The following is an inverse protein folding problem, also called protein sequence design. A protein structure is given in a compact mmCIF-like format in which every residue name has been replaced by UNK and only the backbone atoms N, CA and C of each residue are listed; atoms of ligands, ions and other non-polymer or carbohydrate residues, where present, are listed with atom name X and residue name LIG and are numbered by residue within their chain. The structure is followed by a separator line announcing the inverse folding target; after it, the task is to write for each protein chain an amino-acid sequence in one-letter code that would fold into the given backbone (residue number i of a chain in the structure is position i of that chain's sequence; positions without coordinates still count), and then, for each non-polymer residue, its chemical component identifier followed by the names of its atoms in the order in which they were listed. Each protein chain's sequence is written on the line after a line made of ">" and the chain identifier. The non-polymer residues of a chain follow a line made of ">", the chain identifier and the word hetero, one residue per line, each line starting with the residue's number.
data_IF_829726881565
#
_entry.id   IF_829726881565
#
_cell.length_a   1.000
_cell.length_b   1.000
_cell.length_c   1.000
_cell.angle_alpha   90.00
_cell.angle_beta   90.00
_cell.angle_gamma   90.00
#
_symmetry.space_group_name_H-M   'P 1'
#
loop_
_entity.id
_entity.type
_entity.pdbx_description
1 polymer ?
#
# COMPACT_ATOMS: atom_id res chain seq x y z
N UNK A 1 -47.28 24.83 9.43
CA UNK A 1 -46.69 23.42 8.79
C UNK A 1 -45.34 23.63 9.71
N UNK A 2 -45.15 22.12 10.55
CA UNK A 2 -44.09 21.86 11.39
C UNK A 2 -43.03 21.57 10.51
N UNK A 3 -41.79 22.02 10.89
CA UNK A 3 -40.70 21.65 9.77
C UNK A 3 -39.83 20.87 10.86
N UNK A 4 -40.25 20.18 11.13
CA UNK A 4 -39.65 18.46 11.44
C UNK A 4 -40.52 17.44 11.05
N UNK A 5 -39.85 17.64 9.42
CA UNK A 5 -39.81 16.50 9.06
C UNK A 5 -39.31 14.74 9.55
N UNK A 6 -39.98 14.53 10.23
CA UNK A 6 -39.90 13.19 10.94
C UNK A 6 -39.97 12.39 9.43
N UNK A 7 -38.36 12.20 10.15
CA UNK A 7 -37.95 11.06 8.73
C UNK A 7 -38.72 9.78 9.39
N UNK A 8 -39.81 9.57 8.84
CA UNK A 8 -40.64 8.14 9.29
C UNK A 8 -39.38 6.72 9.07
N UNK A 9 -38.92 6.26 10.09
CA UNK A 9 -38.33 4.80 10.21
C UNK A 9 -36.73 4.97 9.79
N UNK A 10 -35.85 5.54 9.71
CA UNK A 10 -34.36 5.12 9.83
C UNK A 10 -34.86 4.25 10.97
N UNK A 11 -34.61 3.08 10.52
CA UNK A 11 -34.61 1.78 10.98
C UNK A 11 -33.08 1.93 11.28
N UNK A 12 -32.47 1.95 12.44
CA UNK A 12 -30.88 1.88 12.95
C UNK A 12 -31.13 0.64 13.78
N UNK A 13 -30.85 -0.30 12.68
CA UNK A 13 -30.69 -1.93 12.50
C UNK A 13 -28.84 -1.39 12.71
N UNK A 14 -28.37 -1.37 13.88
CA UNK A 14 -26.90 -1.77 13.94
C UNK A 14 -26.68 -3.19 13.02
N UNK A 15 -26.63 -2.71 12.13
CA UNK A 15 -25.91 -4.17 11.41
C UNK A 15 -24.69 -3.95 11.43
N UNK A 16 -23.58 -4.33 12.09
CA UNK A 16 -21.92 -4.40 11.62
C UNK A 16 -21.98 -4.86 9.84
N UNK A 17 -22.41 -3.79 9.36
CA UNK A 17 -21.51 -4.24 7.63
C UNK A 17 -20.71 -3.07 7.84
N UNK A 18 -19.53 -3.42 8.33
CA UNK A 18 -18.42 -3.01 7.65
C UNK A 18 -18.22 -4.18 6.26
N UNK A 19 -17.65 -3.41 5.51
CA UNK A 19 -17.19 -3.57 3.90
C UNK A 19 -16.88 -5.41 4.23
N UNK A 20 -17.76 -6.67 4.36
CA UNK A 20 -17.34 -7.81 4.97
C UNK A 20 -18.59 -8.45 4.94
N UNK A 21 -18.86 -9.01 3.38
CA UNK A 21 -19.88 -9.47 3.21
C UNK A 21 -19.48 -10.27 1.51
N UNK A 22 -18.42 -10.91 1.34
CA UNK A 22 -17.94 -12.02 0.02
C UNK A 22 -18.26 -11.60 -0.78
N UNK A 23 -17.32 -11.71 -2.15
CA UNK A 23 -17.11 -12.18 -3.11
C UNK A 23 -15.63 -12.90 -2.56
N UNK A 24 -15.49 -14.35 -2.15
CA UNK A 24 -14.22 -14.64 -2.75
C UNK A 24 -13.56 -14.84 -3.86
N UNK A 25 -12.88 -14.16 -4.38
CA UNK A 25 -11.94 -14.31 -6.04
C UNK A 25 -10.65 -14.53 -5.39
N UNK A 26 -9.32 -15.12 -6.07
CA UNK A 26 -8.36 -14.99 -5.57
C UNK A 26 -7.48 -13.71 -5.59
N UNK A 27 -6.44 -13.73 -4.73
CA UNK A 27 -5.22 -12.86 -4.28
C UNK A 27 -4.77 -12.39 -6.17
N UNK A 28 -4.76 -13.24 -6.52
CA UNK A 28 -4.53 -12.48 -8.22
C UNK A 28 -5.97 -12.12 -9.10
N UNK A 29 -6.16 -10.84 -9.21
CA UNK A 29 -7.10 -10.63 -9.97
C UNK A 29 -6.88 -11.07 -11.51
N UNK A 30 -7.00 -12.13 -11.80
CA UNK A 30 -7.11 -12.69 -12.83
C UNK A 30 -9.04 -11.80 -13.82
N UNK A 31 -8.60 -10.79 -14.32
CA UNK A 31 -9.94 -10.18 -14.88
C UNK A 31 -10.09 -10.91 -16.52
N UNK A 32 -10.77 -12.18 -16.62
CA UNK A 32 -11.15 -12.94 -17.70
C UNK A 32 -12.36 -12.31 -18.19
N UNK A 33 -12.20 -12.04 -19.66
CA UNK A 33 -13.30 -11.31 -20.31
C UNK A 33 -13.38 -12.57 -21.40
N UNK A 34 -15.28 -12.62 -21.65
CA UNK A 34 -15.16 -13.71 -22.41
C UNK A 34 -15.26 -12.71 -24.24
N UNK A 35 -13.89 -13.14 -24.97
CA UNK A 35 -13.97 -12.79 -26.32
C UNK A 35 -14.92 -13.19 -27.06
N UNK A 36 -15.99 -12.54 -27.37
CA UNK A 36 -16.90 -12.40 -28.21
C UNK A 36 -17.23 -13.34 -29.57
N UNK A 37 -15.82 -13.15 -30.07
CA UNK A 37 -15.63 -14.22 -31.61
C UNK A 37 -15.14 -15.27 -31.15
N UNK A 38 -14.39 -15.33 -30.26
CA UNK A 38 -13.61 -17.04 -29.89
C UNK A 38 -14.43 -17.51 -29.28
N UNK A 39 -15.45 -17.26 -28.12
CA UNK A 39 -15.59 -18.26 -27.41
C UNK A 39 -15.28 -19.01 -26.04
N UNK A 40 -14.03 -18.38 -26.19
CA UNK A 40 -13.19 -18.78 -24.50
C UNK A 40 -12.74 -17.71 -24.13
N UNK A 41 -13.15 -18.20 -22.59
CA UNK A 41 -11.97 -16.90 -21.46
C UNK A 41 -11.04 -16.98 -21.84
N UNK A 42 -10.33 -15.85 -22.09
CA UNK A 42 -8.73 -15.21 -22.72
C UNK A 42 -8.47 -14.79 -20.89
N UNK A 43 -7.54 -15.35 -20.73
CA UNK A 43 -6.40 -14.38 -19.19
C UNK A 43 -6.21 -13.09 -20.32
N UNK A 44 -6.86 -11.69 -20.00
CA UNK A 44 -6.13 -10.59 -20.26
C UNK A 44 -5.13 -10.17 -19.42
N UNK A 45 -4.23 -10.76 -19.52
CA UNK A 45 -2.96 -10.30 -18.65
C UNK A 45 -2.34 -8.67 -19.24
N UNK A 46 -3.10 -7.87 -19.27
CA UNK A 46 -3.35 -6.54 -19.44
C UNK A 46 -3.71 -5.65 -18.16
N UNK A 47 -2.47 -5.52 -17.22
CA UNK A 47 -2.41 -4.62 -16.47
C UNK A 47 -3.03 -3.15 -16.35
N UNK A 48 -4.24 -2.91 -15.55
CA UNK A 48 -5.11 -1.32 -15.87
C UNK A 48 -4.54 -0.57 -16.10
N UNK A 49 -3.39 -0.34 -16.35
CA UNK A 49 -2.08 0.99 -16.16
C UNK A 49 -1.33 0.46 -17.44
N UNK A 50 -0.49 0.89 -18.17
CA UNK A 50 0.78 1.21 -18.66
C UNK A 50 2.09 1.59 -18.22
N UNK A 51 2.97 1.21 -18.42
CA UNK A 51 4.35 1.48 -18.30
C UNK A 51 4.58 3.13 -19.23
N UNK A 52 4.45 4.36 -18.36
CA UNK A 52 4.29 5.34 -18.94
C UNK A 52 6.02 5.60 -19.28
N UNK A 53 7.02 5.55 -18.57
CA UNK A 53 8.16 4.79 -18.84
C UNK A 53 9.28 4.57 -17.32
N UNK A 54 9.87 3.70 -17.59
CA UNK A 54 11.11 3.11 -16.94
C UNK A 54 12.51 3.91 -16.83
N UNK A 55 12.85 4.05 -16.02
CA UNK A 55 13.88 5.07 -15.31
C UNK A 55 15.11 4.09 -14.67
N UNK A 56 16.21 4.63 -14.83
CA UNK A 56 17.10 3.53 -14.17
C UNK A 56 17.89 4.66 -13.67
N UNK A 57 17.78 4.65 -12.00
CA UNK A 57 18.61 5.86 -11.24
C UNK A 57 20.03 5.25 -10.94
N UNK A 58 21.17 5.78 -11.86
CA UNK A 58 22.53 5.33 -12.04
C UNK A 58 23.23 6.17 -11.04
N UNK A 59 23.98 5.73 -9.93
CA UNK A 59 25.42 6.55 -9.87
C UNK A 59 26.09 5.43 -9.99
N UNK A 60 26.91 5.93 -10.80
CA UNK A 60 28.65 5.78 -11.99
C UNK A 60 29.50 6.20 -11.17
N UNK A 61 29.61 7.17 -10.10
CA UNK A 61 30.13 7.98 -9.65
C UNK A 61 31.73 8.46 -10.84
N UNK A 62 31.31 8.10 -12.20
CA UNK A 62 31.95 8.32 -13.19
C UNK A 62 32.56 10.03 -13.91
N UNK A 63 33.11 10.36 -14.19
CA UNK A 63 34.23 11.91 -14.91
C UNK A 63 34.04 12.79 -13.61
N UNK A 64 33.93 14.29 -14.09
CA UNK A 64 34.04 15.05 -13.16
C UNK A 64 33.72 15.70 -11.95
N UNK A 65 32.07 14.20 -11.66
CA UNK A 65 31.16 14.61 -10.29
C UNK A 65 31.46 14.45 -8.90
N UNK A 66 30.87 15.23 -8.44
CA UNK A 66 31.16 15.04 -7.00
C UNK A 66 29.84 14.42 -6.41
N UNK A 67 30.21 13.61 -5.37
CA UNK A 67 28.77 13.21 -4.35
C UNK A 67 27.39 14.29 -4.04
N UNK A 68 28.03 15.61 -4.08
CA UNK A 68 26.99 16.55 -4.25
C UNK A 68 26.05 16.88 -5.67
N UNK A 69 26.32 16.34 -6.61
CA UNK A 69 25.83 16.17 -7.86
C UNK A 69 24.53 14.99 -7.97
N UNK A 70 25.31 13.99 -7.38
CA UNK A 70 23.95 12.63 -7.09
C UNK A 70 22.86 13.16 -6.05
N UNK A 71 23.10 14.03 -5.26
CA UNK A 71 22.03 14.13 -3.93
C UNK A 71 20.98 14.94 -4.89
N UNK A 72 20.03 14.82 -5.25
CA UNK A 72 19.17 15.49 -5.75
C UNK A 72 17.65 14.46 -6.27
N UNK A 73 16.32 15.19 -6.67
CA UNK A 73 15.23 14.46 -6.91
C UNK A 73 15.31 13.71 -8.53
N UNK A 74 16.19 14.50 -9.29
CA UNK A 74 16.46 14.38 -10.52
C UNK A 74 17.78 13.19 -10.93
N UNK A 75 18.32 12.99 -10.13
CA UNK A 75 19.51 11.66 -9.93
C UNK A 75 18.94 10.95 -9.19
N UNK A 76 17.30 10.74 -8.85
CA UNK A 76 16.96 10.04 -7.53
C UNK A 76 17.47 9.54 -6.01
N UNK A 77 18.62 9.75 -5.83
CA UNK A 77 19.34 9.49 -5.25
C UNK A 77 19.71 10.80 -3.62
N UNK A 78 19.20 10.19 -2.61
CA UNK A 78 19.57 11.23 -1.36
C UNK A 78 20.50 10.54 -0.47
N UNK A 79 21.76 11.56 -0.53
CA UNK A 79 22.45 11.18 0.22
C UNK A 79 23.26 11.93 1.55
N UNK A 80 23.46 10.79 2.56
CA UNK A 80 23.66 11.20 4.08
C UNK A 80 24.34 12.36 4.48
N UNK A 81 25.54 12.53 3.78
CA UNK A 81 26.80 12.65 3.34
C UNK A 81 27.56 13.28 2.28
N UNK A 82 27.65 14.19 1.87
CA UNK A 82 28.66 14.72 0.83
C UNK A 82 29.77 14.97 0.79
N UNK A 83 30.33 15.05 2.33
CA UNK A 83 31.56 15.17 2.56
C UNK A 83 32.17 13.67 3.03
N UNK A 84 31.47 12.57 2.96
CA UNK A 84 31.92 11.36 3.88
C UNK A 84 32.55 10.70 2.87
N UNK A 85 33.98 10.72 2.28
CA UNK A 85 34.57 9.99 1.82
C UNK A 85 35.18 10.70 0.13
N UNK A 86 35.23 9.95 -0.71
CA UNK A 86 35.83 10.95 -1.72
C UNK A 86 35.53 9.68 -3.46
N UNK A 87 35.41 10.34 -4.22
CA UNK A 87 35.04 9.60 -5.50
C UNK A 87 36.83 9.77 -6.15
N UNK A 88 37.46 8.84 -6.23
CA UNK A 88 38.76 8.28 -7.21
C UNK A 88 38.45 7.36 -8.30
N UNK A 89 38.75 7.12 -9.09
CA UNK A 89 39.11 6.25 -10.42
C UNK A 89 37.88 5.89 -10.69
N UNK A 90 36.49 6.47 -11.16
CA UNK A 90 35.17 5.79 -11.36
C UNK A 90 34.48 5.46 -10.24
N UNK A 91 35.06 5.25 -8.76
CA UNK A 91 34.49 4.52 -7.75
C UNK A 91 34.04 5.89 -6.82
N UNK A 92 33.17 5.56 -5.39
CA UNK A 92 32.93 6.15 -4.35
C UNK A 92 33.84 5.35 -3.25
N UNK A 93 35.01 6.03 -2.22
CA UNK A 93 35.34 5.15 -1.21
C UNK A 93 35.38 6.30 0.28
N UNK A 94 34.57 5.41 1.07
CA UNK A 94 33.59 6.80 2.43
C UNK A 94 35.25 6.11 3.14
N UNK A 95 36.28 5.65 2.82
CA UNK A 95 37.34 6.15 3.94
C UNK A 95 37.10 6.09 5.37
N UNK A 96 36.28 4.77 5.69
CA UNK A 96 35.96 4.71 7.10
C UNK A 96 34.98 5.24 8.07
N UNK A 97 34.12 6.13 7.31
CA UNK A 97 33.16 7.11 7.72
C UNK A 97 32.22 6.29 7.12
N UNK A 98 31.19 6.60 8.05
CA UNK A 98 29.42 5.98 7.89
C UNK A 98 28.71 7.05 6.94
N UNK A 99 27.91 6.33 6.12
CA UNK A 99 27.00 7.02 5.27
C UNK A 99 25.44 6.28 4.48
N UNK A 100 24.92 6.62 3.72
CA UNK A 100 23.88 5.57 3.34
C UNK A 100 23.42 6.69 2.27
N UNK A 101 22.96 5.86 1.13
CA UNK A 101 22.36 5.91 0.02
C UNK A 101 21.41 5.79 -0.15
N UNK A 102 19.91 6.45 -0.41
CA UNK A 102 19.13 5.68 -0.13
C UNK A 102 18.26 6.80 -1.50
N UNK A 103 17.03 5.76 -1.50
CA UNK A 103 16.50 5.70 -3.40
C UNK A 103 15.76 7.33 -2.71
N UNK A 104 15.24 8.28 -3.56
CA UNK A 104 13.83 9.66 -3.08
C UNK A 104 13.21 9.00 -3.19
N UNK A 105 13.15 7.52 -4.28
CA UNK A 105 11.49 7.36 -4.70
C UNK A 105 11.33 5.34 -4.12
N UNK A 106 10.58 4.96 -3.92
CA UNK A 106 10.46 3.77 -4.43
C UNK A 106 10.87 3.02 -5.53
N UNK A 107 11.64 1.99 -5.49
CA UNK A 107 11.98 0.72 -6.18
C UNK A 107 11.05 0.48 -7.13
N UNK A 108 10.89 0.03 -8.17
CA UNK A 108 9.85 -0.63 -9.06
C UNK A 108 8.61 0.56 -9.51
N UNK A 109 7.13 0.61 -8.79
CA UNK A 109 6.56 1.54 -8.69
C UNK A 109 5.71 2.04 -7.24
N UNK A 110 5.23 3.11 -6.85
CA UNK A 110 4.82 3.32 -5.71
C UNK A 110 3.59 2.67 -5.72
N UNK A 111 3.29 1.59 -6.07
CA UNK A 111 1.93 0.56 -5.93
C UNK A 111 2.65 -0.99 -5.23
N UNK A 112 4.14 -1.28 -6.01
CA UNK A 112 4.26 -2.46 -5.88
C UNK A 112 3.80 -3.44 -6.99
N UNK A 113 3.28 -2.86 -8.10
CA UNK A 113 2.78 -3.54 -9.21
C UNK A 113 3.98 -3.91 -10.14
N UNK A 114 5.19 -3.36 -10.25
CA UNK A 114 6.10 -4.18 -11.07
C UNK A 114 7.46 -4.14 -10.35
N UNK A 115 8.16 -5.32 -11.10
CA UNK A 115 9.43 -5.92 -10.30
C UNK A 115 10.40 -4.76 -9.52
N UNK A 116 10.83 -4.61 -8.41
CA UNK A 116 11.77 -3.57 -7.72
C UNK A 116 13.41 -4.13 -7.92
N UNK A 117 13.84 -3.45 -8.42
CA UNK A 117 16.01 -4.02 -8.92
C UNK A 117 16.42 -3.27 -8.27
N UNK A 118 17.34 -3.35 -7.06
CA UNK A 118 18.64 -2.41 -6.57
C UNK A 118 19.84 -3.24 -7.03
N UNK A 119 20.57 -2.45 -6.87
CA UNK A 119 22.39 -3.43 -7.26
C UNK A 119 23.91 -2.40 -6.89
N UNK A 120 24.52 -2.89 -7.17
CA UNK A 120 25.47 -2.08 -6.59
C UNK A 120 26.99 -3.18 -7.12
N UNK A 121 27.80 -2.24 -6.94
CA UNK A 121 29.43 -2.90 -7.56
C UNK A 121 29.89 -2.74 -6.09
N UNK A 122 30.58 -3.92 -5.38
CA UNK A 122 31.58 -3.71 -4.42
C UNK A 122 33.15 -4.46 -4.81
N UNK A 123 33.83 -2.95 -4.57
CA UNK A 123 35.16 -3.46 -3.93
C UNK A 123 35.07 -3.88 -2.51
N UNK A 124 35.37 -5.66 -1.92
CA UNK A 124 35.30 -5.74 -0.79
C UNK A 124 36.53 -5.09 0.29
N UNK A 125 35.99 -4.88 1.17
CA UNK A 125 36.98 -3.89 2.21
C UNK A 125 36.78 -4.88 3.76
N UNK A 126 37.27 -3.67 4.87
CA UNK A 126 36.95 -4.41 6.37
C UNK A 126 35.87 -3.13 7.06
N UNK A 127 34.82 -3.30 7.49
CA UNK A 127 33.73 -2.50 8.14
C UNK A 127 32.76 -3.08 7.44
N UNK A 128 31.26 -3.01 7.43
CA UNK A 128 30.12 -3.55 6.45
C UNK A 128 29.64 -2.49 5.61
N UNK A 129 28.64 -3.07 4.48
CA UNK A 129 27.47 -2.34 3.72
C UNK A 129 26.17 -3.03 4.01
N UNK A 130 24.97 -2.13 4.77
CA UNK A 130 23.72 -2.67 5.09
C UNK A 130 23.20 -2.58 3.75
N UNK A 131 22.37 -3.09 3.50
CA UNK A 131 21.04 -3.12 2.50
C UNK A 131 19.93 -3.06 3.17
N UNK A 132 18.84 -2.22 3.61
CA UNK A 132 17.85 -2.29 4.18
C UNK A 132 16.91 -2.23 3.00
N UNK A 133 15.87 -3.37 2.94
CA UNK A 133 15.15 -3.19 2.27
C UNK A 133 13.42 -3.07 2.44
N UNK A 134 12.36 -3.12 1.47
CA UNK A 134 11.12 -2.74 1.97
C UNK A 134 11.08 -1.94 3.18
N UNK A 135 11.39 -0.69 2.96
CA UNK A 135 11.20 0.21 4.57
C UNK A 135 9.95 1.01 4.44
N UNK A 136 9.09 1.06 5.46
CA UNK A 136 8.23 1.66 5.20
C UNK A 136 8.15 3.16 5.23
N UNK A 137 9.02 4.08 5.85
CA UNK A 137 9.68 5.35 5.30
C UNK A 137 11.22 5.53 5.18
N UNK A 138 11.08 6.46 3.99
CA UNK A 138 12.26 6.65 3.78
C UNK A 138 13.46 7.01 4.60
N UNK A 139 12.86 7.22 6.00
CA UNK A 139 14.00 7.64 7.19
C UNK A 139 14.08 6.80 8.22
N UNK A 140 12.81 5.33 8.05
CA UNK A 140 13.07 4.57 9.22
C UNK A 140 14.19 3.83 9.38
N UNK A 141 14.41 3.52 10.85
CA UNK A 141 16.46 2.92 10.55
C UNK A 141 15.78 1.51 10.81
N UNK A 142 16.91 0.81 11.18
CA UNK A 142 16.54 -0.53 11.18
C UNK A 142 16.28 -1.23 12.22
N UNK A 143 15.80 -0.17 13.50
CA UNK A 143 15.29 -0.81 14.27
C UNK A 143 13.69 -0.76 14.17
N UNK A 144 13.31 0.27 13.49
CA UNK A 144 12.15 0.89 13.08
C UNK A 144 11.56 -0.20 11.75
N UNK A 145 11.82 -0.85 10.70
CA UNK A 145 11.16 -1.69 9.82
C UNK A 145 12.69 -2.01 8.64
N UNK A 146 11.89 -3.26 7.57
CA UNK A 146 12.55 -3.39 6.54
C UNK A 146 13.41 -4.83 6.77
N UNK A 147 13.56 -5.69 5.71
CA UNK A 147 14.76 -7.00 5.82
C UNK A 147 15.94 -5.75 5.67
N UNK A 148 16.95 -6.59 6.67
CA UNK A 148 18.79 -5.82 6.10
C UNK A 148 19.79 -7.37 6.02
N UNK A 149 19.95 -6.65 4.94
CA UNK A 149 21.04 -7.58 4.25
C UNK A 149 22.43 -6.84 4.88
N UNK A 150 23.24 -7.25 5.53
CA UNK A 150 24.77 -6.84 6.42
C UNK A 150 26.16 -7.87 5.62
N UNK A 151 26.65 -7.03 4.60
CA UNK A 151 27.71 -7.83 4.13
C UNK A 151 28.63 -7.47 5.03
N UNK A 152 29.63 -8.29 5.68
CA UNK A 152 30.82 -8.16 6.69
C UNK A 152 31.94 -9.04 6.17
N UNK A 153 33.08 -8.86 5.67
CA UNK A 153 34.04 -10.00 5.33
C UNK A 153 33.33 -10.91 4.48
N UNK A 154 33.43 -12.28 4.68
CA UNK A 154 33.01 -13.49 4.21
C UNK A 154 31.49 -13.77 4.67
N UNK A 155 30.46 -13.13 5.21
CA UNK A 155 29.33 -13.20 5.82
C UNK A 155 28.69 -12.41 4.71
N UNK A 156 27.02 -12.37 4.96
CA UNK A 156 26.11 -11.86 4.69
C UNK A 156 25.42 -12.33 5.78
N UNK A 157 24.77 -11.39 6.63
CA UNK A 157 23.52 -11.47 7.66
C UNK A 157 22.47 -11.01 7.39
N UNK A 158 21.06 -11.68 7.31
CA UNK A 158 19.57 -11.57 7.19
C UNK A 158 19.08 -10.96 8.57
N UNK A 159 18.58 -9.80 8.80
CA UNK A 159 17.80 -9.75 10.14
C UNK A 159 16.53 -8.89 9.57
N UNK A 160 15.37 -9.73 10.52
CA UNK A 160 14.02 -8.73 10.54
C UNK A 160 13.67 -9.09 11.72
N UNK A 161 13.47 -7.49 12.07
CA UNK A 161 12.99 -7.23 13.36
C UNK A 161 11.50 -7.68 13.83
N UNK A 162 10.67 -8.12 12.88
CA UNK A 162 9.12 -8.14 13.82
C UNK A 162 8.84 -9.57 13.48
N UNK A 163 9.54 -10.35 12.96
CA UNK A 163 9.91 -12.26 12.62
C UNK A 163 10.59 -12.44 13.48
N UNK A 164 11.90 -11.83 13.83
CA UNK A 164 12.86 -12.28 14.77
C UNK A 164 13.76 -13.32 14.10
N UNK A 165 13.50 -12.85 12.67
CA UNK A 165 15.00 -13.49 11.96
C UNK A 165 15.96 -12.49 11.98
N UNK A 166 16.93 -13.74 12.27
CA UNK A 166 18.58 -13.47 12.20
C UNK A 166 19.41 -14.38 11.56
N UNK A 167 19.82 -14.24 11.09
CA UNK A 167 20.39 -15.15 10.23
C UNK A 167 22.03 -14.94 9.44
N UNK A 168 23.23 -15.49 9.72
CA UNK A 168 24.51 -15.26 9.56
C UNK A 168 24.31 -16.60 8.36
N UNK A 169 25.28 -15.88 7.04
CA UNK A 169 25.36 -17.06 5.82
C UNK A 169 26.90 -16.51 5.65
N UNK A 170 27.67 -17.71 5.04
CA UNK A 170 28.80 -17.66 4.21
C UNK A 170 28.78 -18.17 3.02
N UNK A 171 27.96 -16.94 2.29
CA UNK A 171 27.32 -17.32 0.88
C UNK A 171 28.65 -17.57 -0.47
N UNK A 172 29.68 -17.18 -0.51
CA UNK A 172 30.86 -17.27 -1.15
C UNK A 172 31.88 -18.66 -1.60
N UNK A 173 31.53 -19.82 -0.37
CA UNK A 173 31.50 -20.97 -0.98
C UNK A 173 33.58 -20.65 0.25
N UNK A 174 34.22 -21.68 0.02
CA UNK A 174 35.71 -22.10 0.30
C UNK A 174 36.55 -20.89 0.14
N UNK A 175 36.27 -20.32 -1.06
CA UNK A 175 37.34 -19.23 -1.51
C UNK A 175 36.85 -17.71 -0.96
N UNK A 176 36.30 -17.80 0.08
CA UNK A 176 35.54 -16.30 0.48
C UNK A 176 35.00 -15.50 -0.58
N UNK A 177 35.23 -14.28 0.37
CA UNK A 177 34.36 -13.42 -0.68
C UNK A 177 35.52 -12.40 -1.48
N UNK A 178 34.47 -12.12 -2.54
CA UNK A 178 35.79 -12.11 -3.80
C UNK A 178 36.32 -10.79 -3.74
N UNK A 179 37.35 -10.13 -4.28
CA UNK A 179 37.83 -9.22 -4.24
C UNK A 179 37.20 -7.57 -5.31
N UNK A 180 36.11 -7.87 -5.92
CA UNK A 180 34.89 -6.84 -5.99
C UNK A 180 33.93 -7.98 -7.17
N UNK A 181 32.80 -7.62 -7.07
CA UNK A 181 31.69 -8.28 -7.17
C UNK A 181 30.30 -6.93 -7.31
N UNK A 182 29.41 -7.40 -8.24
CA UNK A 182 27.99 -6.96 -8.92
C UNK A 182 27.11 -7.48 -7.64
N UNK A 183 26.32 -6.74 -7.24
CA UNK A 183 25.52 -7.37 -6.13
C UNK A 183 23.84 -6.46 -6.93
N UNK A 184 23.09 -7.27 -6.93
CA UNK A 184 21.47 -7.22 -7.63
C UNK A 184 20.12 -8.11 -6.49
N UNK A 185 19.40 -7.27 -5.97
CA UNK A 185 18.48 -7.52 -5.69
C UNK A 185 17.90 -7.28 -6.33
N UNK A 186 16.62 -8.51 -6.71
CA UNK A 186 15.48 -8.70 -7.40
C UNK A 186 13.91 -9.03 -6.63
N UNK A 187 13.28 -7.69 -6.33
CA UNK A 187 12.39 -8.16 -5.67
C UNK A 187 11.07 -7.92 -6.92
N UNK A 188 10.27 -9.31 -6.32
CA UNK A 188 9.05 -9.51 -7.19
C UNK A 188 7.81 -9.20 -6.57
N UNK A 189 7.79 -8.66 -5.20
CA UNK A 189 6.74 -8.97 -4.44
C UNK A 189 6.10 -10.24 -3.53
N UNK A 190 6.77 -11.09 -4.19
CA UNK A 190 6.39 -12.78 -3.85
C UNK A 190 7.89 -12.69 -3.14
N UNK A 191 8.87 -12.51 -3.35
CA UNK A 191 10.63 -12.46 -3.47
C UNK A 191 11.21 -12.09 -3.37
N UNK A 192 12.57 -11.59 -2.54
CA UNK A 192 13.77 -10.77 -2.64
C UNK A 192 14.52 -11.72 -3.07
N UNK A 193 15.29 -11.73 -4.09
CA UNK A 193 16.26 -12.17 -4.55
C UNK A 193 17.67 -12.08 -4.72
N UNK A 194 18.77 -11.96 -3.93
CA UNK A 194 19.91 -11.28 -4.23
C UNK A 194 21.16 -12.49 -5.00
N UNK A 195 21.08 -11.74 -6.06
CA UNK A 195 22.25 -12.25 -7.06
C UNK A 195 23.85 -11.67 -6.73
N UNK A 196 24.76 -12.40 -6.98
CA UNK A 196 25.87 -12.16 -7.43
C UNK A 196 26.52 -12.22 -8.72
N UNK A 197 26.94 -11.42 -8.81
CA UNK A 197 27.94 -11.29 -10.26
C UNK A 197 29.60 -11.42 -10.11
N UNK A 198 30.42 -12.45 -10.64
CA UNK A 198 31.86 -12.31 -10.51
C UNK A 198 32.39 -12.48 -12.40
N UNK A 199 32.88 -11.71 -12.84
CA UNK A 199 33.33 -11.59 -14.36
C UNK A 199 31.80 -11.99 -14.56
N UNK A 200 31.72 -12.63 -15.98
CA UNK A 200 30.70 -13.35 -16.66
C UNK A 200 29.40 -13.96 -16.04
N UNK A 201 30.00 -14.50 -14.42
CA UNK A 201 29.04 -15.64 -13.69
C UNK A 201 27.84 -14.93 -12.59
N UNK A 202 26.79 -15.23 -13.46
CA UNK A 202 25.47 -14.59 -12.28
C UNK A 202 25.06 -15.79 -11.58
N UNK A 203 24.85 -15.42 -9.81
CA UNK A 203 24.63 -16.75 -8.96
C UNK A 203 24.14 -16.61 -8.29
N UNK A 204 22.66 -17.35 -7.73
CA UNK A 204 21.92 -16.85 -7.00
C UNK A 204 22.45 -17.08 -5.55
N UNK A 205 22.34 -15.91 -4.07
CA UNK A 205 22.71 -16.61 -3.23
C UNK A 205 21.86 -16.66 -2.19
N UNK A 206 20.96 -16.51 -2.00
CA UNK A 206 19.45 -16.44 -1.36
C UNK A 206 18.20 -15.88 -1.93
N UNK A 207 16.70 -16.81 -1.46
CA UNK A 207 15.83 -15.64 -1.67
C UNK A 207 15.17 -15.63 -0.59
N UNK A 208 14.55 -14.33 -0.12
CA UNK A 208 13.33 -14.64 1.00
C UNK A 208 12.48 -14.34 0.59
N UNK A 209 11.21 -15.40 0.66
CA UNK A 209 10.20 -15.56 0.34
C UNK A 209 9.14 -15.13 1.46
N UNK A 210 7.81 -14.32 1.04
CA UNK A 210 6.82 -13.85 1.53
C UNK A 210 5.18 -14.53 1.02
N UNK A 211 4.70 -14.94 2.26
CA UNK A 211 3.32 -14.89 1.63
C UNK A 211 2.42 -13.75 2.79
N UNK A 212 0.90 -14.55 3.11
CA UNK A 212 0.35 -13.08 3.57
C UNK A 212 1.19 -13.19 5.43
N UNK A 213 1.35 -14.30 5.86
CA UNK A 213 1.60 -14.54 7.25
C UNK A 213 3.19 -14.38 7.82
N UNK A 214 3.67 -15.25 6.83
CA UNK A 214 5.05 -15.90 7.17
C UNK A 214 6.18 -15.12 6.34
N UNK A 215 7.57 -14.92 6.46
CA UNK A 215 8.53 -14.52 5.80
C UNK A 215 9.46 -16.23 6.15
N UNK A 216 10.10 -16.47 5.00
CA UNK A 216 11.27 -17.76 4.84
C UNK A 216 11.94 -17.21 3.95
N UNK A 217 13.52 -17.87 4.52
CA UNK A 217 14.62 -17.72 3.53
C UNK A 217 15.04 -18.93 3.02
N UNK A 218 15.58 -18.60 1.82
CA UNK A 218 15.98 -19.96 0.89
C UNK A 218 17.39 -19.82 0.52
N UNK A 219 18.01 -21.01 0.77
CA UNK A 219 19.69 -20.68 -0.17
C UNK A 219 19.57 -20.58 -1.80
N UNK A 220 20.73 -20.42 -2.19
CA UNK A 220 20.92 -20.35 -3.27
C UNK A 220 20.50 -21.59 -4.35
N UNK A 221 20.27 -23.11 -4.13
CA UNK A 221 19.64 -23.92 -4.29
C UNK A 221 17.94 -23.95 -4.16
N UNK A 222 17.34 -22.95 -3.37
CA UNK A 222 16.04 -23.27 -3.05
C UNK A 222 15.79 -23.86 -1.83
N UNK A 223 16.83 -24.72 -1.10
CA UNK A 223 16.66 -25.20 0.77
C UNK A 223 16.16 -24.33 1.53
N UNK A 224 15.29 -24.94 2.48
CA UNK A 224 14.64 -23.65 3.59
C UNK A 224 15.80 -23.40 4.88
N UNK A 225 16.20 -22.44 5.07
CA UNK A 225 17.36 -21.92 6.12
C UNK A 225 16.64 -21.19 7.03
N UNK A 226 15.00 -21.06 7.24
CA UNK A 226 14.56 -20.47 8.44
C UNK A 226 13.11 -20.72 8.09
N UNK A 227 12.50 -22.06 9.22
CA UNK A 227 10.67 -21.78 9.55
C UNK A 227 10.33 -20.79 8.70
N UNK A 228 9.24 -21.19 8.89
CA UNK A 228 8.37 -19.69 8.55
C UNK A 228 7.79 -19.02 9.67
N UNK A 229 8.17 -17.76 9.82
CA UNK A 229 7.82 -16.87 10.96
C UNK A 229 7.09 -16.11 10.65
N UNK A 230 6.00 -15.84 11.45
CA UNK A 230 5.57 -14.22 11.42
C UNK A 230 5.62 -13.09 10.77
N UNK A 231 5.56 -12.56 10.47
CA UNK A 231 5.89 -10.81 10.47
C UNK A 231 4.46 -9.48 10.81
N UNK A 232 4.86 -8.58 11.07
CA UNK A 232 3.95 -7.65 11.29
C UNK A 232 4.71 -6.29 10.55
N UNK A 233 5.42 -5.86 10.04
CA UNK A 233 5.93 -4.54 9.69
C UNK A 233 6.58 -4.35 8.62
N UNK A 234 6.55 -5.80 7.44
CA UNK A 234 7.16 -5.34 6.10
C UNK A 234 6.05 -5.15 5.07
N UNK A 235 6.50 -3.70 4.54
CA UNK A 235 5.32 -3.71 3.55
C UNK A 235 5.05 -4.44 2.05
N UNK A 236 4.18 -4.64 0.93
CA UNK A 236 4.52 -5.09 -0.05
C UNK A 236 5.47 -4.95 -1.24
N UNK A 237 5.66 -3.16 -1.03
CA UNK A 237 6.77 -2.31 -1.38
C UNK A 237 7.21 -1.55 -0.47
N UNK A 238 8.80 -0.95 -0.46
CA UNK A 238 9.09 0.21 0.19
C UNK A 238 10.24 0.66 -0.12
N UNK A 239 10.58 1.66 0.74
CA UNK A 239 11.64 2.64 0.76
C UNK A 239 13.08 1.35 0.62
N UNK A 240 14.44 2.01 0.40
CA UNK A 240 15.54 1.16 -0.08
C UNK A 240 16.77 2.00 1.10
N UNK A 241 17.81 1.52 1.20
CA UNK A 241 18.96 2.10 1.70
C UNK A 241 20.28 1.35 1.76
N UNK A 242 21.67 2.21 1.28
CA UNK A 242 22.56 1.14 1.09
C UNK A 242 23.47 1.84 2.04
N UNK A 243 23.56 1.46 2.93
CA UNK A 243 24.47 2.23 4.21
C UNK A 243 25.95 1.40 4.07
N UNK A 244 26.96 2.39 4.15
CA UNK A 244 27.93 1.82 4.53
C UNK A 244 28.98 2.30 5.72
N UNK A 245 29.24 1.48 6.97
CA UNK A 245 29.87 1.76 7.96
C UNK A 245 31.15 1.09 8.62
N UNK A 246 32.10 2.07 8.67
CA UNK A 246 33.38 2.28 9.10
C UNK A 246 33.64 1.05 7.82
N UNK A 247 33.38 1.51 6.45
CA UNK A 247 33.63 0.25 5.78
C UNK A 247 35.45 1.42 4.39
N UNK A 248 36.44 0.62 4.32
CA UNK A 248 37.08 0.67 4.00
C UNK A 248 37.42 0.28 2.11
N UNK A 249 36.37 -0.60 1.65
CA UNK A 249 36.47 -0.77 -0.11
C UNK A 249 35.65 0.55 -0.39
N UNK A 250 35.16 0.16 -1.66
CA UNK A 250 34.37 1.21 -2.81
C UNK A 250 33.11 0.31 -3.30
N UNK A 251 32.36 1.63 -3.59
CA UNK A 251 31.36 1.48 -3.95
C UNK A 251 30.94 2.08 -5.24
N UNK A 252 30.30 1.19 -6.37
CA UNK A 252 29.94 1.73 -7.64
C UNK A 252 28.78 0.97 -8.34
N UNK A 253 28.55 1.84 -9.52
CA UNK A 253 27.03 1.25 -9.82
C UNK A 253 26.11 1.17 -9.22
N UNK A 254 25.97 1.74 -8.39
CA UNK A 254 24.53 1.79 -7.37
C UNK A 254 23.27 2.09 -8.09
N UNK A 255 22.54 1.96 -8.37
CA UNK A 255 21.18 1.67 -9.35
C UNK A 255 19.99 1.10 -8.94
N UNK A 256 18.33 1.88 -9.58
CA UNK A 256 18.35 1.45 -8.63
C UNK A 256 16.45 1.52 -9.76
N UNK A 257 15.84 0.90 -10.04
CA UNK A 257 14.90 1.25 -11.44
C UNK A 257 13.25 1.67 -11.07
N UNK A 258 12.75 2.65 -11.54
CA UNK A 258 11.02 3.27 -11.47
C UNK A 258 10.38 3.19 -12.75
N UNK A 259 9.18 2.48 -12.45
CA UNK A 259 8.15 2.62 -13.52
C UNK A 259 7.26 3.70 -13.13
N UNK A 260 7.17 4.95 -14.16
CA UNK A 260 5.83 5.36 -13.72
C UNK A 260 4.98 4.74 -14.50
N UNK A 261 3.44 4.63 -14.02
CA UNK A 261 2.65 4.57 -14.08
C UNK A 261 1.61 5.70 -14.89
N UNK A 262 0.93 5.11 -15.95
CA UNK A 262 0.03 5.54 -16.63
C UNK A 262 -1.14 5.27 -16.61
N UNK A 263 -2.27 5.24 -16.10
CA UNK A 263 -3.22 5.26 -15.88
C UNK A 263 -4.65 5.87 -16.57
N UNK A 264 -4.15 6.60 -17.49
CA UNK A 264 -4.93 7.11 -18.75
C UNK A 264 -5.32 5.49 -19.96
N UNK A 265 -6.62 5.39 -19.53
CA UNK A 265 -7.31 4.11 -20.40
C UNK A 265 -7.75 4.87 -21.57
N UNK A 266 -7.64 4.45 -22.72
CA UNK A 266 -8.02 5.23 -24.21
C UNK A 266 -9.99 5.21 -23.33
N UNK A 267 -10.24 6.59 -24.54
CA UNK A 267 -11.63 6.81 -23.77
C UNK A 267 -12.54 5.06 -24.77
N UNK A 268 -13.25 4.29 -23.79
CA UNK A 268 -14.01 3.34 -23.93
C UNK A 268 -15.86 3.88 -24.17
N UNK A 269 -15.72 3.11 -24.92
CA UNK A 269 -17.21 3.30 -24.61
C UNK A 269 -17.85 2.48 -23.52
N UNK A 270 -18.99 3.24 -22.71
CA UNK A 270 -19.59 2.96 -21.40
C UNK A 270 -19.69 1.29 -21.11
N UNK A 271 -19.32 0.51 -21.02
CA UNK A 271 -19.58 -0.80 -20.95
C UNK A 271 -20.64 -1.09 -19.55
N UNK A 272 -22.01 -1.81 -19.85
CA UNK A 272 -23.02 -2.02 -19.24
C UNK A 272 -22.36 -3.43 -18.42
N UNK A 273 -22.09 -3.48 -17.15
CA UNK A 273 -21.68 -4.37 -16.97
C UNK A 273 -22.89 -4.61 -15.85
N UNK A 274 -23.87 -5.93 -16.02
CA UNK A 274 -25.14 -6.48 -15.66
C UNK A 274 -25.11 -7.46 -14.20
N UNK A 275 -24.87 -6.18 -12.91
CA UNK A 275 -24.33 -6.92 -11.49
C UNK A 275 -25.66 -7.64 -10.92
N UNK A 276 -26.84 -7.73 -11.24
CA UNK A 276 -28.28 -8.19 -10.78
C UNK A 276 -28.26 -9.49 -10.68
N UNK A 277 -27.24 -9.93 -11.16
CA UNK A 277 -26.68 -11.91 -10.97
C UNK A 277 -26.26 -11.83 -9.92
N UNK A 278 -25.39 -11.21 -9.25
CA UNK A 278 -24.58 -11.58 -7.93
C UNK A 278 -25.17 -11.92 -6.85
N UNK A 279 -24.95 -12.63 -5.75
CA UNK A 279 -25.43 -12.95 -4.48
C UNK A 279 -24.25 -12.97 -3.59
N UNK A 280 -24.69 -12.80 -2.44
CA UNK A 280 -23.73 -12.84 -1.30
C UNK A 280 -23.98 -13.39 -0.96
N UNK A 281 -22.64 -14.97 -0.09
CA UNK A 281 -22.99 -15.62 0.64
C UNK A 281 -22.10 -15.50 1.66
N UNK A 282 -22.51 -15.98 3.09
CA UNK A 282 -21.50 -16.27 4.13
C UNK A 282 -20.76 -17.11 4.43
N UNK A 283 -19.94 -17.58 5.55
CA UNK A 283 -19.05 -18.64 5.97
C UNK A 283 -20.05 -19.54 6.53
N UNK A 284 -21.15 -19.51 6.53
CA UNK A 284 -21.99 -20.90 7.06
C UNK A 284 -22.84 -20.97 5.39
N UNK A 285 -22.68 -20.45 4.69
CA UNK A 285 -23.41 -21.02 3.22
C UNK A 285 -24.87 -20.07 3.24
N UNK A 286 -25.14 -19.29 4.03
CA UNK A 286 -26.52 -18.84 3.73
C UNK A 286 -26.09 -17.65 2.26
N UNK A 287 -27.12 -17.30 1.55
CA UNK A 287 -27.13 -16.43 0.25
C UNK A 287 -28.36 -15.70 0.84
N UNK A 288 -27.64 -14.35 0.45
CA UNK A 288 -28.73 -12.96 0.30
C UNK A 288 -30.00 -13.42 0.08
N UNK A 289 -31.37 -13.03 0.24
CA UNK A 289 -32.55 -13.02 -0.85
C UNK A 289 -32.17 -12.74 -2.28
N UNK A 290 -32.47 -13.24 -3.04
CA UNK A 290 -32.87 -13.17 -4.34
C UNK A 290 -33.62 -11.88 -4.70
N UNK A 291 -33.84 -11.68 -6.58
CA UNK A 291 -34.64 -11.13 -6.44
C UNK A 291 -35.90 -11.36 -6.68
N UNK A 292 -35.89 -12.77 -7.03
CA UNK A 292 -37.89 -13.63 -6.80
C UNK A 292 -37.73 -13.39 -5.30
N UNK A 293 -37.58 -12.78 -4.73
CA UNK A 293 -37.88 -13.54 -3.26
C UNK A 293 -37.95 -11.68 -2.69
N UNK A 294 -37.27 -10.65 -3.39
CA UNK A 294 -37.28 -9.09 -2.49
C UNK A 294 -38.07 -8.13 -3.99
N UNK A 295 -38.28 -8.94 -4.98
CA UNK A 295 -38.68 -7.71 -6.18
C UNK A 295 -37.45 -6.91 -6.68
N UNK A 296 -38.28 -5.81 -7.31
CA UNK A 296 -37.40 -5.26 -7.81
C UNK A 296 -37.18 -4.27 -7.62
N UNK A 297 -35.91 -3.24 -7.81
CA UNK A 297 -35.44 -1.55 -7.16
C UNK A 297 -36.69 -0.95 -6.76
N UNK A 298 -37.11 -0.49 -6.06
CA UNK A 298 -38.18 0.32 -5.79
C UNK A 298 -37.56 1.72 -5.76
N UNK A 299 -37.95 2.51 -7.09
CA UNK A 299 -37.64 3.94 -7.38
C UNK A 299 -37.64 5.37 -6.45
N UNK A 300 -38.89 4.76 -5.37
CA UNK A 300 -38.77 5.83 -4.25
C UNK A 300 -38.41 5.66 -2.87
N UNK A 301 -37.32 4.79 -3.00
CA UNK A 301 -35.62 4.34 -2.09
C UNK A 301 -34.96 4.54 -2.43
N UNK A 302 -34.02 4.73 -1.20
CA UNK A 302 -32.78 4.56 -1.22
C UNK A 302 -31.95 3.83 -1.17
N UNK A 303 -30.73 3.20 -1.44
CA UNK A 303 -30.20 3.11 -0.07
C UNK A 303 -28.96 3.72 0.02
N UNK A 304 -28.63 4.03 1.77
CA UNK A 304 -27.17 4.55 2.02
C UNK A 304 -26.80 3.68 3.17
N UNK A 305 -24.75 4.25 3.15
CA UNK A 305 -23.82 3.04 3.45
C UNK A 305 -23.13 4.37 4.42
N UNK A 306 -22.78 3.67 5.53
CA UNK A 306 -21.92 4.22 6.31
C UNK A 306 -20.89 4.49 5.90
N UNK A 307 -20.28 5.12 5.56
CA UNK A 307 -17.99 5.08 5.03
C UNK A 307 -17.35 5.64 5.95
N UNK A 308 -16.32 5.58 6.16
CA UNK A 308 -15.41 5.50 7.26
C UNK A 308 -13.79 6.02 6.72
N UNK A 309 -13.55 7.35 7.12
CA UNK A 309 -12.59 7.96 6.56
C UNK A 309 -11.25 7.80 7.63
N UNK A 310 -11.35 7.25 8.88
CA UNK A 310 -10.41 6.78 10.53
C UNK A 310 -9.72 5.50 10.42
N UNK A 311 -9.46 5.22 8.78
CA UNK A 311 -8.10 4.67 9.41
C UNK A 311 -6.47 5.00 9.19
N UNK A 312 -6.88 6.54 10.12
CA UNK A 312 -4.87 6.70 9.48
C UNK A 312 -5.10 6.42 11.09
N UNK A 313 -3.79 5.69 10.80
CA UNK A 313 -2.68 5.35 11.82
C UNK A 313 -2.22 6.60 12.39
N UNK A 314 -2.83 7.35 13.03
CA UNK A 314 -2.01 8.55 13.46
C UNK A 314 -1.08 8.14 15.07
N UNK A 315 0.23 7.68 14.86
CA UNK A 315 0.76 7.71 16.38
C UNK A 315 1.86 6.38 15.90
N UNK A 316 2.91 6.31 16.96
CA UNK A 316 4.10 5.03 16.20
C UNK A 316 3.74 4.59 17.48
N UNK A 317 4.86 3.23 17.27
CA UNK A 317 4.65 2.25 16.32
C UNK A 317 3.18 1.66 15.77
N UNK A 318 2.90 1.57 14.49
CA UNK A 318 1.49 1.68 14.15
C UNK A 318 1.22 -0.13 13.43
N UNK A 319 1.11 -0.31 15.09
CA UNK A 319 0.59 -1.71 15.19
C UNK A 319 -0.52 -2.14 14.36
N UNK A 320 -1.05 -2.71 13.23
CA UNK A 320 -2.06 -3.49 12.80
C UNK A 320 -2.49 -4.07 13.86
N UNK A 321 -3.72 -4.11 14.48
CA UNK A 321 -4.76 -4.77 15.78
C UNK A 321 -5.65 -5.48 15.04
N UNK A 322 -5.76 -6.68 14.73
CA UNK A 322 -6.63 -7.57 14.58
C UNK A 322 -6.86 -8.24 15.40
N UNK A 323 -8.21 -8.31 15.58
CA UNK A 323 -8.69 -9.38 16.91
C UNK A 323 -9.02 -10.41 16.29
N UNK A 324 -8.81 -11.13 14.85
CA UNK A 324 -8.92 -12.19 14.60
C UNK A 324 -7.08 -12.75 15.09
N UNK A 325 -6.56 -12.53 14.60
CA UNK A 325 -5.39 -12.59 14.33
C UNK A 325 -4.88 -12.92 16.06
N UNK A 326 -5.62 -11.75 16.88
CA UNK A 326 -5.29 -11.62 18.67
C UNK A 326 -5.96 -12.95 18.66
N UNK A 327 -7.64 -13.42 17.93
CA UNK A 327 -7.94 -14.70 18.61
C UNK A 327 -7.20 -15.94 18.12
N UNK A 328 -6.55 -16.04 17.47
CA UNK A 328 -6.22 -17.27 16.95
C UNK A 328 -5.17 -17.41 17.37
N UNK A 329 -4.34 -16.52 17.92
CA UNK A 329 -2.60 -16.70 18.45
C UNK A 329 -2.61 -16.51 20.12
N UNK A 330 -4.14 -16.17 20.86
CA UNK A 330 -4.08 -15.72 22.07
C UNK A 330 -5.15 -16.16 22.79
N UNK A 331 -6.33 -16.73 22.18
CA UNK A 331 -7.72 -16.94 22.85
C UNK A 331 -8.49 -15.54 23.17
N UNK A 332 -9.69 -16.15 23.61
CA UNK A 332 -10.93 -14.99 23.66
C UNK A 332 -10.16 -14.38 24.99
N UNK A 333 -9.76 -15.10 25.98
CA UNK A 333 -9.42 -13.90 27.06
C UNK A 333 -8.45 -13.05 26.71
N UNK A 334 -7.85 -13.08 25.95
CA UNK A 334 -6.81 -12.34 25.88
C UNK A 334 -7.38 -10.89 25.00
N UNK A 335 -8.43 -11.19 24.06
CA UNK A 335 -8.84 -10.10 23.65
C UNK A 335 -9.90 -9.29 24.66
N UNK A 336 -10.89 -10.31 25.54
CA UNK A 336 -11.29 -9.58 26.53
C UNK A 336 -10.66 -8.97 27.07
N UNK A 337 -9.29 -8.62 28.10
CA UNK A 337 -8.51 -7.74 28.48
C UNK A 337 -7.66 -6.40 27.38
N UNK A 338 -7.75 -7.00 26.24
CA UNK A 338 -6.75 -6.03 25.38
C UNK A 338 -7.86 -4.99 25.10
N UNK A 339 -9.09 -5.29 24.93
CA UNK A 339 -10.52 -4.51 23.99
C UNK A 339 -10.26 -3.50 25.31
N UNK A 340 -10.14 -3.67 27.24
CA UNK A 340 -10.67 -2.64 27.94
C UNK A 340 -9.20 -1.30 28.08
N UNK A 341 -8.30 -1.19 27.46
CA UNK A 341 -6.97 -0.65 27.25
C UNK A 341 -6.90 -0.30 25.88
N UNK A 342 -7.30 -1.10 24.84
CA UNK A 342 -7.42 -0.07 23.35
C UNK A 342 -8.67 -0.78 22.56
N UNK A 343 -9.48 0.02 22.06
CA UNK A 343 -10.99 -0.25 22.52
C UNK A 343 -10.89 -0.58 20.77
N UNK A 344 -10.16 -0.09 19.65
CA UNK A 344 -10.29 0.65 18.32
C UNK A 344 -9.12 -0.56 17.57
N UNK A 345 -9.73 -1.13 16.68
CA UNK A 345 -8.79 -2.12 15.87
C UNK A 345 -10.16 -2.91 14.87
N UNK A 346 -8.96 -3.45 14.03
CA UNK A 346 -9.83 -4.71 12.79
C UNK A 346 -10.39 -5.99 13.56
N UNK A 347 -11.75 -6.36 13.35
CA UNK A 347 -12.15 -7.16 13.38
C UNK A 347 -11.67 -8.35 13.49
N UNK A 348 -11.51 -8.47 12.00
CA UNK A 348 -10.58 -9.26 10.47
C UNK A 348 -9.90 -8.60 10.03
N UNK A 349 -8.94 -9.35 8.52
CA UNK A 349 -8.27 -8.58 7.97
C UNK A 349 -9.23 -7.98 7.07
N UNK A 350 -9.51 -6.86 6.40
CA UNK A 350 -9.87 -6.23 5.10
C UNK A 350 -9.68 -6.64 4.03
N UNK A 351 -10.54 -6.96 2.90
CA UNK A 351 -10.26 -7.62 1.84
C UNK A 351 -9.53 -7.05 1.12
N UNK A 352 -8.86 -5.89 1.17
CA UNK A 352 -7.60 -5.35 0.66
C UNK A 352 -6.48 -4.93 1.35
N UNK A 353 -6.61 -5.99 2.76
CA UNK A 353 -5.51 -5.40 3.61
C UNK A 353 -5.70 -4.71 4.69
N UNK A 354 -4.94 -4.44 5.42
CA UNK A 354 -5.22 -2.73 6.26
C UNK A 354 -4.74 -1.54 5.42
N UNK A 355 -5.52 -1.21 4.78
CA UNK A 355 -5.27 -0.07 3.79
C UNK A 355 -5.30 1.09 4.91
N UNK A 356 -4.39 2.35 4.15
CA UNK A 356 -4.51 4.17 5.01
C UNK A 356 -5.90 4.69 3.99
N UNK A 357 -6.63 5.72 4.34
CA UNK A 357 -7.47 6.25 3.82
C UNK A 357 -6.93 7.12 3.14
N UNK A 358 -5.64 7.26 2.51
CA UNK A 358 -4.94 8.06 1.10
C UNK A 358 -4.68 7.34 0.01
N UNK A 359 -5.12 5.96 0.28
CA UNK A 359 -5.22 4.94 -0.89
C UNK A 359 -6.18 5.17 -1.59
N UNK A 360 -5.89 5.41 -2.90
CA UNK A 360 -6.40 6.13 -4.28
C UNK A 360 -6.94 4.54 -4.78
N UNK A 361 -5.97 3.60 -4.66
CA UNK A 361 -6.67 2.36 -5.52
C UNK A 361 -7.58 1.78 -4.51
N UNK A 362 -7.61 1.89 -3.53
CA UNK A 362 -9.06 1.64 -2.58
C UNK A 362 -10.17 2.49 -2.76
N UNK A 363 -10.15 3.37 -3.15
CA UNK A 363 -11.43 4.19 -3.24
C UNK A 363 -11.93 4.55 -4.37
N UNK A 364 -10.77 3.87 -5.68
CA UNK A 364 -11.55 3.08 -6.75
C UNK A 364 -12.19 2.13 -6.57
N UNK A 365 -11.60 1.07 -5.81
CA UNK A 365 -12.38 -0.38 -5.62
C UNK A 365 -13.63 -0.34 -5.29
N UNK A 366 -13.44 0.88 -3.97
CA UNK A 366 -15.17 0.87 -3.19
C UNK A 366 -15.88 1.45 -3.97
N UNK A 367 -15.60 2.76 -4.84
CA UNK A 367 -16.34 2.89 -5.88
C UNK A 367 -17.51 2.12 -6.53
N UNK A 368 -16.75 0.84 -7.08
CA UNK A 368 -17.33 -0.13 -7.94
C UNK A 368 -17.51 -1.32 -7.17
N UNK A 369 -17.02 -1.15 -6.32
CA UNK A 369 -18.25 -2.73 -4.97
C UNK A 369 -19.21 -1.75 -4.84
N UNK A 370 -19.18 -0.44 -4.27
CA UNK A 370 -20.71 -0.26 -3.70
C UNK A 370 -21.77 -0.04 -4.67
N UNK A 371 -20.90 0.65 -6.08
CA UNK A 371 -22.47 0.49 -7.09
C UNK A 371 -23.04 -0.68 -7.63
N UNK A 372 -22.07 -1.42 -7.68
CA UNK A 372 -22.69 -3.07 -7.53
C UNK A 372 -23.73 -3.88 -6.93
N UNK A 373 -22.95 -3.22 -5.40
CA UNK A 373 -24.01 -3.76 -4.03
C UNK A 373 -25.49 -2.80 -4.51
N UNK A 374 -25.70 -2.10 -5.31
CA UNK A 374 -26.64 -0.88 -5.39
C UNK A 374 -26.59 0.02 -4.47
N UNK A 375 -25.52 0.15 -3.96
CA UNK A 375 -25.38 1.47 -2.78
C UNK A 375 -25.65 3.02 -3.66
N UNK A 376 -26.71 3.79 -3.27
CA UNK A 376 -27.10 4.93 -3.74
C UNK A 376 -26.38 5.53 -3.82
N UNK A 377 -25.70 6.22 -2.40
CA UNK A 377 -25.15 7.19 -1.94
C UNK A 377 -24.31 6.78 -0.44
N UNK A 378 -23.41 7.18 -0.29
CA UNK A 378 -22.45 6.93 1.25
C UNK A 378 -23.19 8.43 2.18
N UNK A 379 -22.44 8.15 3.30
CA UNK A 379 -22.74 8.42 4.77
C UNK A 379 -20.96 8.86 5.02
N UNK A 380 -20.65 9.84 4.45
CA UNK A 380 -19.01 10.13 4.70
C UNK A 380 -19.05 10.26 5.91
N UNK A 381 -18.36 9.57 7.16
CA UNK A 381 -18.69 9.94 8.52
C UNK A 381 -16.89 10.67 9.36
N UNK A 382 -17.55 12.04 9.38
CA UNK A 382 -16.83 13.01 9.75
C UNK A 382 -17.18 13.31 11.20
N UNK A 383 -18.14 12.72 11.39
CA UNK A 383 -18.57 12.88 12.97
C UNK A 383 -17.39 13.37 14.03
N UNK A 384 -16.30 12.65 13.99
CA UNK A 384 -15.54 12.57 15.62
C UNK A 384 -14.62 13.67 15.37
N UNK A 385 -15.45 14.76 15.18
CA UNK A 385 -14.49 15.93 15.41
C UNK A 385 -13.30 16.21 14.63
N UNK A 386 -13.00 15.38 13.07
CA UNK A 386 -11.89 15.80 12.37
C UNK A 386 -12.55 15.61 10.76
N UNK A 387 -12.64 15.93 9.87
CA UNK A 387 -12.84 16.03 8.61
C UNK A 387 -11.59 15.36 7.77
N UNK A 388 -10.54 14.82 8.49
CA UNK A 388 -9.52 14.56 7.15
C UNK A 388 -9.16 14.69 6.21
N UNK A 389 -9.04 16.07 5.82
CA UNK A 389 -8.81 16.79 5.16
C UNK A 389 -8.33 16.40 3.76
N UNK A 390 -7.23 15.46 3.58
CA UNK A 390 -6.41 14.90 2.83
C UNK A 390 -7.33 13.96 2.33
N UNK A 391 -7.76 12.61 2.94
CA UNK A 391 -8.38 11.33 3.03
C UNK A 391 -9.64 11.94 1.59
N UNK A 392 -10.64 13.19 2.51
CA UNK A 392 -11.79 13.53 1.81
C UNK A 392 -11.63 14.01 0.35
N UNK A 393 -10.55 15.22 0.64
CA UNK A 393 -10.21 15.90 -0.94
C UNK A 393 -9.68 14.60 -2.02
N UNK A 394 -8.91 13.67 -1.50
CA UNK A 394 -8.43 12.11 -2.60
C UNK A 394 -9.73 11.53 -2.81
N UNK A 395 -10.51 11.46 -2.16
CA UNK A 395 -11.51 10.81 -2.48
C UNK A 395 -12.78 11.37 -3.62
N UNK A 396 -12.88 12.61 -3.38
CA UNK A 396 -13.35 13.66 -4.06
C UNK A 396 -12.99 13.59 -5.86
N UNK A 397 -11.85 13.98 -5.37
CA UNK A 397 -10.82 14.02 -6.82
C UNK A 397 -10.78 12.32 -7.58
N UNK A 398 -10.59 11.24 -6.66
CA UNK A 398 -10.60 10.03 -7.33
C UNK A 398 -11.77 9.60 -7.93
N UNK A 399 -12.89 9.92 -7.03
CA UNK A 399 -14.37 9.56 -7.45
C UNK A 399 -14.73 11.17 -8.70
N UNK A 400 -14.42 12.04 -8.64
CA UNK A 400 -14.68 13.00 -10.05
C UNK A 400 -13.78 12.01 -11.07
N UNK A 401 -13.07 11.64 -10.98
CA UNK A 401 -11.85 11.35 -12.02
C UNK A 401 -12.54 9.93 -12.57
N UNK A 402 -13.19 9.06 -11.78
CA UNK A 402 -13.85 7.61 -12.37
C UNK A 402 -14.98 8.05 -13.16
N UNK A 403 -15.97 9.11 -12.74
CA UNK A 403 -16.86 9.44 -13.70
C UNK A 403 -16.55 10.38 -14.87
N UNK A 404 -15.35 11.07 -14.68
CA UNK A 404 -14.37 11.84 -15.93
C UNK A 404 -14.24 10.33 -16.99
N UNK A 405 -13.87 9.59 -16.41
CA UNK A 405 -13.23 8.13 -17.44
C UNK A 405 -14.59 6.97 -17.79
N UNK A 406 -15.76 7.52 -17.37
CA UNK A 406 -16.87 7.30 -17.88
C UNK A 406 -17.79 6.27 -16.76
N UNK A 407 -16.53 6.05 -15.77
CA UNK A 407 -17.22 5.11 -14.50
C UNK A 407 -18.37 5.68 -13.70
N UNK A 408 -18.59 4.81 -12.42
CA UNK A 408 -20.33 5.61 -11.83
C UNK A 408 -19.48 4.88 -10.19
N UNK A 409 -19.94 6.16 -9.83
CA UNK A 409 -20.25 6.16 -7.98
C UNK A 409 -21.21 6.12 -7.82
N UNK A 410 -20.92 6.07 -6.35
CA UNK A 410 -22.14 6.22 -5.07
C UNK A 410 -22.61 8.17 -5.39
N UNK A 411 -23.14 8.70 -4.50
CA UNK A 411 -23.42 9.69 -4.34
C UNK A 411 -22.43 10.08 -2.34
N UNK A 412 -22.32 11.30 -2.66
CA UNK A 412 -21.85 11.63 -1.16
C UNK A 412 -22.65 12.32 -0.38
N UNK A 413 -23.04 12.04 0.97
CA UNK A 413 -23.68 12.91 2.45
C UNK A 413 -22.74 12.79 3.20
N UNK A 414 -21.75 14.45 3.44
CA UNK A 414 -21.24 14.52 4.60
C UNK A 414 -22.25 14.50 5.85
N UNK A 415 -21.46 13.46 6.60
CA UNK A 415 -21.79 13.10 8.05
C UNK A 415 -21.30 13.87 9.15
N UNK A 416 -21.10 15.01 9.60
CA UNK A 416 -19.88 16.11 10.67
C UNK A 416 -20.68 16.30 11.68
N UNK A 417 -19.79 16.90 12.65
CA UNK A 417 -20.28 17.54 13.62
C UNK A 417 -20.85 16.56 14.60
N UNK A 418 -20.60 15.65 15.48
CA UNK A 418 -21.23 15.27 17.05
C UNK A 418 -21.89 16.40 17.92
N UNK A 419 -21.33 17.68 17.89
CA UNK A 419 -22.28 18.79 19.00
C UNK A 419 -22.18 19.62 18.19
N UNK A 420 -23.13 20.66 18.24
CA UNK A 420 -23.13 22.28 16.94
C UNK A 420 -21.96 22.80 16.87
N UNK A 421 -20.45 23.13 17.92
CA UNK A 421 -19.23 23.78 18.04
C UNK A 421 -18.59 23.30 16.88
N UNK A 422 -18.66 21.62 16.57
CA UNK A 422 -18.06 20.98 15.53
C UNK A 422 -18.30 21.21 14.66
N UNK A 423 -19.69 21.06 14.45
CA UNK A 423 -20.44 21.34 13.24
C UNK A 423 -20.25 22.51 12.49
N UNK A 424 -20.28 23.72 13.15
CA UNK A 424 -19.53 24.99 12.50
C UNK A 424 -18.01 25.35 11.57
N UNK A 425 -17.07 24.28 12.65
CA UNK A 425 -16.01 24.07 12.10
C UNK A 425 -15.80 22.98 10.97
N UNK A 426 -16.35 21.79 10.69
CA UNK A 426 -16.66 21.32 9.82
C UNK A 426 -16.87 21.67 8.39
N UNK A 427 -18.37 22.36 8.90
CA UNK A 427 -18.83 23.00 7.71
C UNK A 427 -17.80 24.21 6.79
N UNK A 428 -17.54 24.94 7.83
CA UNK A 428 -16.40 25.91 7.22
C UNK A 428 -15.23 25.22 6.03
N UNK A 429 -14.87 23.98 6.98
CA UNK A 429 -13.70 23.17 6.73
C UNK A 429 -14.21 22.78 4.74
N UNK A 430 -15.54 21.90 5.02
CA UNK A 430 -15.70 21.43 3.95
C UNK A 430 -16.57 22.51 2.66
N UNK A 431 -16.79 23.69 3.28
CA UNK A 431 -17.23 25.06 2.36
C UNK A 431 -15.97 25.24 1.73
N UNK A 432 -14.40 25.10 1.99
CA UNK A 432 -13.42 25.49 1.66
C UNK A 432 -13.22 24.08 0.15
N UNK A 433 -13.10 23.46 0.85
CA UNK A 433 -12.30 22.16 0.26
C UNK A 433 -12.90 21.54 -0.67
N UNK A 434 -14.69 21.39 -0.35
CA UNK A 434 -15.60 20.31 -1.71
C UNK A 434 -16.79 21.32 -2.08
N UNK A 435 -17.38 21.88 -0.67
CA UNK A 435 -18.89 22.63 -1.57
C UNK A 435 -18.92 24.06 -2.44
N UNK A 436 -17.97 24.43 -1.94
CA UNK A 436 -17.12 25.61 -3.31
C UNK A 436 -16.57 25.03 -4.59
N UNK A 437 -16.61 24.31 -4.53
CA UNK A 437 -15.40 24.31 -5.80
C UNK A 437 -17.12 23.13 -6.52
N UNK A 438 -17.56 23.80 -7.73
CA UNK A 438 -18.38 23.50 -9.09
C UNK A 438 -18.10 22.08 -9.69
N UNK A 439 -16.73 21.64 -9.68
CA UNK A 439 -16.50 20.03 -10.57
C UNK A 439 -16.94 19.14 -9.50
N UNK A 440 -17.18 19.45 -8.22
CA UNK A 440 -17.73 18.74 -7.41
C UNK A 440 -19.48 18.05 -7.11
N UNK A 441 -19.94 19.21 -7.45
CA UNK A 441 -21.67 19.09 -7.89
C UNK A 441 -22.17 17.91 -7.52
N UNK A 442 -21.60 17.17 -9.29
CA UNK A 442 -22.18 15.83 -9.14
C UNK A 442 -21.95 14.79 -8.37
N UNK A 443 -20.95 14.73 -7.45
CA UNK A 443 -20.72 13.80 -6.24
C UNK A 443 -21.61 13.88 -5.66
N UNK A 444 -22.63 15.27 -4.95
CA UNK A 444 -23.44 15.52 -4.13
C UNK A 444 -24.38 14.73 -3.87
N UNK A 445 -25.24 13.98 -2.97
CA UNK A 445 -26.22 13.35 -2.91
C UNK A 445 -27.55 14.96 -2.94
N UNK A 446 -28.28 14.65 -3.72
CA UNK A 446 -29.16 15.99 -3.45
C UNK A 446 -30.47 15.66 -3.16
N UNK A 447 -31.28 16.09 -2.46
CA UNK A 447 -32.59 15.99 -1.47
C UNK A 447 -33.43 16.95 -1.60
N UNK A 448 -33.93 17.47 -1.84
CA UNK A 448 -35.47 18.56 -1.95
C UNK A 448 -34.25 19.55 -3.01
N UNK A 449 -33.52 19.04 -3.96
CA UNK A 449 -32.53 20.46 -4.94
C UNK A 449 -31.73 20.75 -4.35
N UNK A 450 -30.92 20.49 -2.87
CA UNK A 450 -29.78 20.78 -2.68
C UNK A 450 -28.87 19.72 -1.62
N UNK A 451 -27.72 19.65 -1.79
CA UNK A 451 -26.49 18.43 -1.41
C UNK A 451 -27.25 18.27 0.62
N UNK A 452 -27.44 16.85 0.31
CA UNK A 452 -28.11 16.54 2.03
C UNK A 452 -26.37 16.83 2.58
N UNK A 453 -26.48 16.93 4.10
CA UNK A 453 -25.63 17.39 5.22
C UNK A 453 -26.20 16.72 5.96
N UNK A 454 -25.95 15.87 7.37
CA UNK A 454 -25.93 15.37 8.28
C UNK A 454 -25.50 16.00 9.33
N UNK A 455 -25.41 16.63 10.37
CA UNK A 455 -24.55 16.84 11.97
C UNK A 455 -25.73 17.02 13.14
N UNK A 456 -24.71 17.46 13.94
CA UNK A 456 -25.80 17.81 15.32
C UNK A 456 -25.67 19.26 15.80
N UNK A 457 -27.05 19.85 15.59
CA UNK A 457 -27.26 21.16 16.15
C UNK A 457 -28.21 21.13 17.28
N UNK A 458 -27.87 19.79 18.19
CA UNK A 458 -28.84 19.97 19.36
C UNK A 458 -27.54 20.47 20.57
N UNK A 459 -28.63 21.25 21.34
CA UNK A 459 -27.44 22.14 22.67
C UNK A 459 -27.58 20.61 23.31
N UNK A 460 -26.90 19.97 23.89
CA UNK A 460 -26.47 19.32 24.92
C UNK A 460 -27.76 19.46 26.07
#
# INVERSE_FOLDING_TARGET
>A
MDKRACIYLIVFAFVFVSAYVIVSLRRSPEIRAEDAKAGTFAENGKKAYRIASEQLFLADFGGDKTLKDYNSDENGWRISSTTAGEIRDGRFYPNKKSMDFSGRFMPGDDYGAEDSVIGFDLLFGSGSVEVGLRRILETDKKADSGIWFIFQGDTIRIQEQSSGVDLELSPYGEAGAPAEASFEFADTHEAISLYLTEGETKRLLFSVKYNENDISILDGTGAVLTEATPYNNIPQNGYFTISVKSFDGALDNLRYNRYELDFSLPEAEQRFVDYSSWVAADDLGRITPLNSETGNKREDKYVGLFYFLCNEYTGGPREVRDFTRMYLNYGVDYIKEHIKTSPGGYWAEPFFGYYINTDEWVYRKHAYMLQQAGVDFIFLDMSNANVYEKAHVLLFDTWLQIRKEGGQTPQIVCMTGDMPSTLVIDLYTLMDTIYSKPEYEELFFQWEGKPLILGNNDTP
#
